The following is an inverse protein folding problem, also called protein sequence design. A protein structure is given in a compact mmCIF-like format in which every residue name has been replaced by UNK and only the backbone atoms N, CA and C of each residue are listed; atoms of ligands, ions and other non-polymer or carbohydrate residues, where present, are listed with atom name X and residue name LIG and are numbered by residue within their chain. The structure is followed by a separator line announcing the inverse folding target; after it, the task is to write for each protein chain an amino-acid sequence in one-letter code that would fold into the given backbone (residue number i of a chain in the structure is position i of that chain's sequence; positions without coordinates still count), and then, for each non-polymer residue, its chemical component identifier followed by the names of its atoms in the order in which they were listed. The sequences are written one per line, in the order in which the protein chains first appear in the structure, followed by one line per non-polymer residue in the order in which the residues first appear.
data_IF_408357382765
#
_entry.id   IF_408357382765
#
_cell.length_a   1.000
_cell.length_b   1.000
_cell.length_c   1.000
_cell.angle_alpha   90.00
_cell.angle_beta   90.00
_cell.angle_gamma   90.00
#
_symmetry.space_group_name_H-M   'P 1'
#
loop_
_entity.id
_entity.type
_entity.pdbx_description
1 polymer ?
#
# COMPACT_ATOMS: atom_id res chain seq x y z
N UNK A 1 -2.11 12.90 -3.57
CA UNK A 1 -1.15 12.78 -3.10
C UNK A 1 0.20 12.56 -4.03
N UNK A 2 1.37 13.31 -3.37
CA UNK A 2 2.48 13.77 -4.03
C UNK A 2 4.07 13.15 -4.08
N UNK A 3 3.88 12.05 -3.63
CA UNK A 3 5.29 11.36 -2.92
C UNK A 3 6.41 11.67 -4.12
N UNK A 4 7.40 11.81 -3.47
CA UNK A 4 9.02 12.22 -4.12
C UNK A 4 9.25 11.09 -5.45
N UNK A 5 8.37 9.75 -4.76
CA UNK A 5 8.92 8.50 -5.33
C UNK A 5 8.16 7.90 -6.38
N UNK A 6 6.39 8.65 -6.45
CA UNK A 6 5.48 8.09 -7.62
C UNK A 6 5.48 9.00 -8.01
N UNK A 7 4.82 8.21 -9.49
CA UNK A 7 5.06 8.54 -10.75
C UNK A 7 3.44 8.78 -10.88
N UNK A 8 2.26 8.28 -10.12
CA UNK A 8 0.91 8.85 -9.84
C UNK A 8 0.44 9.80 -9.60
N UNK A 9 1.79 10.22 -8.78
CA UNK A 9 1.45 12.19 -8.33
C UNK A 9 1.69 12.73 -9.05
N UNK A 10 2.30 12.57 -10.33
CA UNK A 10 2.57 14.09 -11.46
C UNK A 10 1.67 14.63 -12.01
N UNK A 11 0.56 14.26 -12.24
CA UNK A 11 -1.07 14.57 -13.01
C UNK A 11 -1.97 14.90 -12.29
N UNK A 12 -1.55 14.77 -10.85
CA UNK A 12 -2.93 15.40 -9.81
C UNK A 12 -3.61 14.23 -9.74
N UNK A 13 -4.83 14.94 -9.06
CA UNK A 13 -6.15 13.53 -9.28
C UNK A 13 -6.93 14.36 -10.05
N UNK A 14 -7.82 13.89 -10.63
CA UNK A 14 -8.80 14.18 -12.09
C UNK A 14 -9.85 13.94 -11.36
N UNK A 15 -10.53 12.88 -10.99
CA UNK A 15 -11.68 12.38 -10.03
C UNK A 15 -11.40 11.13 -9.49
N UNK A 16 -12.22 10.54 -8.58
CA UNK A 16 -12.31 9.25 -8.15
C UNK A 16 -13.23 8.61 -8.66
N UNK A 17 -12.95 7.29 -8.31
CA UNK A 17 -13.52 5.83 -9.52
C UNK A 17 -14.78 5.41 -8.35
N UNK A 18 -15.89 5.46 -9.27
CA UNK A 18 -16.87 4.66 -8.29
C UNK A 18 -16.67 3.48 -8.27
N UNK A 19 -17.33 2.68 -6.88
CA UNK A 19 -17.39 1.51 -6.69
C UNK A 19 -17.92 0.56 -7.64
N UNK A 20 -18.60 0.71 -8.86
CA UNK A 20 -18.99 0.16 -10.24
C UNK A 20 -17.68 0.00 -11.25
N UNK A 21 -16.99 1.32 -10.87
CA UNK A 21 -15.79 1.30 -12.03
C UNK A 21 -14.47 0.78 -11.71
N UNK A 22 -14.28 0.38 -10.04
CA UNK A 22 -13.29 -0.29 -9.68
C UNK A 22 -13.69 -1.61 -9.55
N UNK A 23 -14.95 -2.35 -9.59
CA UNK A 23 -15.17 -3.80 -9.80
C UNK A 23 -14.87 -4.04 -11.22
N UNK A 24 -15.58 -2.87 -12.24
CA UNK A 24 -15.88 -3.48 -13.72
C UNK A 24 -14.14 -3.95 -14.06
N UNK A 25 -13.30 -3.26 -13.62
CA UNK A 25 -11.56 -3.78 -13.48
C UNK A 25 -11.30 -5.81 -12.79
N UNK A 26 -12.18 -5.72 -12.27
CA UNK A 26 -12.13 -7.41 -12.23
C UNK A 26 -13.07 -7.92 -12.62
N UNK A 27 -13.95 -7.60 -12.58
CA UNK A 27 -14.84 -8.29 -14.02
C UNK A 27 -14.13 -8.76 -15.34
N UNK A 28 -13.57 -7.52 -15.64
CA UNK A 28 -12.68 -7.36 -17.21
C UNK A 28 -11.53 -8.75 -17.08
N UNK A 29 -10.79 -8.73 -15.92
CA UNK A 29 -9.75 -9.47 -15.75
C UNK A 29 -10.24 -11.17 -15.32
N UNK A 30 -11.43 -11.38 -14.84
CA UNK A 30 -11.98 -12.47 -15.01
C UNK A 30 -12.63 -12.76 -15.96
N UNK A 31 -13.21 -12.33 -17.17
CA UNK A 31 -13.49 -12.32 -18.17
C UNK A 31 -12.62 -12.89 -18.92
N UNK A 32 -11.31 -11.54 -19.24
CA UNK A 32 -10.09 -11.98 -19.82
C UNK A 32 -9.40 -13.82 -19.67
N UNK A 33 -9.18 -13.89 -18.57
CA UNK A 33 -8.55 -15.00 -17.97
C UNK A 33 -9.80 -16.35 -18.00
N UNK A 34 -10.92 -16.01 -18.74
CA UNK A 34 -12.04 -17.12 -18.82
C UNK A 34 -12.87 -18.05 -17.60
N UNK A 35 -13.10 -16.67 -16.68
CA UNK A 35 -13.75 -17.24 -15.62
C UNK A 35 -15.06 -17.50 -16.01
N UNK A 36 -15.71 -18.56 -15.07
CA UNK A 36 -17.15 -19.14 -15.61
C UNK A 36 -17.51 -18.77 -14.11
N UNK A 37 -18.96 -19.07 -14.05
CA UNK A 37 -19.68 -18.98 -12.96
C UNK A 37 -19.47 -19.83 -11.61
N UNK A 38 -19.10 -21.08 -11.57
CA UNK A 38 -18.49 -21.81 -11.13
C UNK A 38 -16.88 -21.67 -10.19
N UNK A 39 -16.33 -20.55 -11.41
CA UNK A 39 -15.22 -20.67 -11.16
C UNK A 39 -14.54 -19.18 -11.49
N UNK A 40 -14.49 -17.94 -11.02
CA UNK A 40 -13.62 -17.07 -10.66
C UNK A 40 -12.06 -17.36 -10.87
N UNK A 41 -11.41 -16.08 -11.85
CA UNK A 41 -9.98 -16.29 -11.89
C UNK A 41 -9.43 -15.60 -11.24
N UNK A 42 -10.00 -14.14 -10.59
CA UNK A 42 -9.62 -13.37 -9.34
C UNK A 42 -9.64 -14.23 -7.99
N UNK A 43 -8.90 -14.24 -7.42
CA UNK A 43 -8.55 -14.82 -5.99
C UNK A 43 -8.38 -13.45 -5.06
N UNK A 44 -7.17 -12.92 -5.60
CA UNK A 44 -6.73 -11.58 -4.70
C UNK A 44 -7.21 -10.15 -5.24
N UNK A 45 -7.35 -9.30 -4.62
CA UNK A 45 -6.96 -8.02 -4.54
C UNK A 45 -6.24 -7.27 -4.01
N UNK A 46 -5.35 -6.13 -4.51
CA UNK A 46 -4.59 -5.41 -4.31
C UNK A 46 -5.26 -4.01 -4.48
N UNK A 47 -5.38 -3.04 -3.38
CA UNK A 47 -6.36 -1.86 -3.68
C UNK A 47 -4.33 -0.36 -3.82
N UNK A 48 -3.98 -1.11 -4.46
CA UNK A 48 -2.12 -0.12 -4.43
C UNK A 48 -1.78 0.74 -5.45
N UNK A 49 -2.74 1.16 -6.12
CA UNK A 49 -3.07 2.36 -7.45
C UNK A 49 -4.17 2.75 -8.00
N UNK A 50 -4.35 3.29 -8.78
CA UNK A 50 -3.48 4.55 -8.60
C UNK A 50 -4.20 5.47 -8.39
N UNK A 51 -3.32 6.19 -6.70
CA UNK A 51 -3.81 7.31 -5.61
C UNK A 51 -4.19 6.69 -4.36
N UNK A 52 -4.91 7.10 -3.48
CA UNK A 52 -4.71 6.90 -2.48
C UNK A 52 -6.09 6.43 -1.86
N UNK A 53 -6.53 4.93 -1.69
CA UNK A 53 -7.82 4.14 -1.38
C UNK A 53 -9.09 4.91 -0.35
N UNK A 54 -8.27 5.33 0.99
CA UNK A 54 -9.33 6.03 1.84
C UNK A 54 -9.58 7.43 1.50
N UNK A 55 -8.82 7.71 0.62
CA UNK A 55 -9.32 9.32 0.31
C UNK A 55 -10.91 9.28 -0.57
N UNK A 56 -10.85 7.88 -1.25
CA UNK A 56 -12.04 7.98 -1.52
C UNK A 56 -13.27 6.68 -1.11
N UNK A 57 -13.17 6.76 0.72
CA UNK A 57 -13.70 6.02 1.30
C UNK A 57 -14.73 5.42 1.21
N UNK A 58 -15.97 6.37 0.40
CA UNK A 58 -17.19 5.52 0.42
C UNK A 58 -17.49 4.59 -0.59
N UNK A 59 -16.96 4.91 -1.84
CA UNK A 59 -16.83 4.19 -2.77
C UNK A 59 -15.80 2.90 -3.11
N UNK A 60 -14.67 3.04 -2.15
CA UNK A 60 -14.03 2.24 -1.63
C UNK A 60 -14.60 0.83 -1.12
N UNK A 61 -15.45 1.69 0.10
CA UNK A 61 -15.91 0.46 0.88
C UNK A 61 -17.09 0.06 -0.07
N UNK A 62 -18.23 0.70 -0.40
CA UNK A 62 -19.41 0.31 -1.13
C UNK A 62 -18.78 -0.73 -2.17
N UNK A 63 -17.73 -0.88 -2.60
CA UNK A 63 -16.66 -1.65 -3.65
C UNK A 63 -16.19 -3.33 -2.81
N UNK A 64 -16.12 -2.65 -1.68
CA UNK A 64 -15.66 -4.29 -0.92
C UNK A 64 -16.95 -4.96 -0.59
N UNK A 65 -18.00 -4.23 -0.15
CA UNK A 65 -19.37 -5.00 0.08
C UNK A 65 -19.50 -5.60 -1.52
N UNK A 66 -19.29 -5.33 -2.53
CA UNK A 66 -20.05 -5.62 -3.64
C UNK A 66 -19.04 -6.86 -4.05
N UNK A 67 -17.79 -6.58 -3.69
CA UNK A 67 -17.26 -7.88 -3.99
C UNK A 67 -17.35 -9.18 -3.03
N UNK A 68 -17.61 -8.52 -2.07
CA UNK A 68 -17.40 -10.02 -1.10
C UNK A 68 -18.80 -10.62 -1.00
N UNK A 69 -20.12 -9.88 -1.49
CA UNK A 69 -21.30 -10.58 -2.01
C UNK A 69 -21.08 -11.96 -2.04
N UNK A 70 -21.72 -12.68 -1.67
CA UNK A 70 -22.24 -13.76 -1.77
C UNK A 70 -22.52 -14.67 -2.80
N UNK A 71 -23.85 -13.35 -3.91
CA UNK A 71 -24.40 -13.70 -4.33
C UNK A 71 -23.23 -13.37 -5.74
N UNK A 72 -22.12 -12.49 -5.92
CA UNK A 72 -21.68 -12.06 -6.53
C UNK A 72 -19.90 -12.63 -7.06
N UNK A 73 -18.99 -11.92 -6.46
CA UNK A 73 -17.74 -12.40 -7.30
C UNK A 73 -17.34 -13.49 -5.94
N UNK A 74 -17.80 -13.12 -4.41
CA UNK A 74 -17.45 -13.70 -3.43
C UNK A 74 -16.37 -13.40 -3.25
N UNK A 75 -15.21 -12.72 -3.32
CA UNK A 75 -14.13 -12.36 -2.66
C UNK A 75 -13.82 -12.24 -1.33
N UNK A 76 -13.57 -12.53 -0.48
CA UNK A 76 -13.20 -12.81 0.92
C UNK A 76 -12.61 -11.86 1.71
N UNK A 77 -12.77 -10.63 2.05
CA UNK A 77 -11.64 -9.61 2.60
C UNK A 77 -10.20 -9.96 2.99
N UNK A 78 -10.63 -11.16 3.51
CA UNK A 78 -9.29 -12.26 3.35
C UNK A 78 -8.19 -12.05 2.47
N UNK A 79 -8.27 -12.07 1.08
CA UNK A 79 -7.87 -12.31 -0.09
C UNK A 79 -7.49 -10.55 -0.79
N UNK A 80 -8.46 -9.31 0.03
CA UNK A 80 -7.95 -7.93 -0.31
C UNK A 80 -6.87 -7.43 0.62
N UNK A 81 -5.85 -6.76 -0.02
CA UNK A 81 -5.39 -5.87 0.50
C UNK A 81 -5.50 -4.80 0.04
N UNK A 82 -5.80 -3.43 1.00
CA UNK A 82 -5.62 -2.02 1.01
C UNK A 82 -4.80 -1.53 1.56
N UNK A 83 -4.06 -0.70 0.35
CA UNK A 83 -2.94 -0.34 1.08
C UNK A 83 -3.18 1.49 0.94
N UNK A 84 -2.49 2.62 2.33
CA UNK A 84 -2.86 3.38 2.46
C UNK A 84 -1.56 4.18 2.83
N UNK A 85 -1.31 5.50 2.37
CA UNK A 85 -0.79 6.55 3.04
C UNK A 85 -0.60 7.03 4.54
N UNK A 86 -1.84 5.87 5.35
CA UNK A 86 -1.66 6.46 6.75
C UNK A 86 -3.09 7.77 7.02
N UNK A 87 -3.58 7.91 6.25
CA UNK A 87 -4.72 8.53 6.66
C UNK A 87 -5.88 7.92 8.22
N UNK A 88 -4.98 8.27 9.21
CA UNK A 88 -5.24 7.71 10.40
C UNK A 88 -7.22 7.37 10.37
N UNK A 89 -7.72 8.73 10.73
CA UNK A 89 -9.00 8.80 10.55
C UNK A 89 -9.72 7.90 9.64
N UNK A 90 -9.79 7.82 8.96
CA UNK A 90 -10.04 7.21 7.95
C UNK A 90 -9.36 5.32 8.30
N UNK A 91 -8.17 5.20 8.85
CA UNK A 91 -8.52 3.58 9.51
C UNK A 91 -8.86 3.22 10.56
N UNK A 92 -8.98 4.42 11.64
CA UNK A 92 -10.26 4.10 12.44
C UNK A 92 -11.45 3.86 11.80
N UNK A 93 -11.86 4.84 11.11
CA UNK A 93 -13.52 4.64 10.64
C UNK A 93 -13.35 3.15 9.62
N UNK A 94 -12.61 2.54 8.82
CA UNK A 94 -12.69 0.87 8.40
C UNK A 94 -12.39 0.15 9.18
N UNK A 95 -12.19 -0.23 10.84
CA UNK A 95 -11.90 -0.86 11.63
C UNK A 95 -13.83 -0.66 12.23
N UNK A 96 -14.06 0.64 12.62
CA UNK A 96 -15.40 0.79 13.38
C UNK A 96 -16.97 0.37 12.30
N UNK A 97 -16.42 0.69 11.31
CA UNK A 97 -17.51 0.23 9.70
C UNK A 97 -16.99 -1.24 9.87
N UNK A 98 -16.46 -2.00 10.33
CA UNK A 98 -16.29 -3.88 10.42
C UNK A 98 -15.44 -4.41 9.29
N UNK A 99 -14.84 -3.64 8.65
CA UNK A 99 -13.71 -4.84 7.57
C UNK A 99 -12.68 -4.49 7.89
N UNK A 100 -12.41 -6.08 7.72
CA UNK A 100 -11.38 -6.35 7.96
C UNK A 100 -10.32 -7.55 6.82
N UNK A 101 -9.86 -6.07 5.79
CA UNK A 101 -8.94 -6.58 5.11
C UNK A 101 -7.65 -6.17 5.18
N UNK A 102 -6.57 -7.10 4.52
CA UNK A 102 -5.42 -6.58 4.92
C UNK A 102 -4.98 -5.76 4.96
N UNK A 103 -4.81 -4.54 5.60
CA UNK A 103 -3.97 -3.48 5.75
C UNK A 103 -2.59 -3.36 5.50
N UNK A 104 -2.52 -2.38 4.67
CA UNK A 104 -1.15 -1.83 4.46
C UNK A 104 -0.91 -0.83 4.48
N UNK A 105 0.35 0.00 5.10
CA UNK A 105 0.69 1.19 5.51
C UNK A 105 1.60 1.45 4.80
N UNK A 106 1.85 2.60 4.11
CA UNK A 106 2.88 3.02 2.99
C UNK A 106 3.69 4.37 4.31
N UNK A 107 4.56 3.67 4.88
CA UNK A 107 5.20 4.16 6.23
C UNK A 107 6.32 4.84 5.53
N UNK A 108 7.51 3.91 4.92
CA UNK A 108 8.81 4.42 3.82
C UNK A 108 9.76 5.35 5.18
N UNK A 109 9.59 5.64 5.98
CA UNK A 109 10.64 6.03 6.69
C UNK A 109 10.65 5.77 8.62
N UNK A 110 11.49 6.13 9.18
CA UNK A 110 11.97 4.76 10.42
C UNK A 110 11.34 6.59 11.30
N UNK A 111 11.76 7.57 11.00
CA UNK A 111 11.30 9.03 11.68
C UNK A 111 10.50 9.64 10.64
N UNK A 112 9.46 11.05 11.65
CA UNK A 112 8.62 11.81 10.69
C UNK A 112 9.78 13.02 9.80
N UNK A 113 10.82 13.13 10.06
CA UNK A 113 11.90 13.93 9.68
C UNK A 113 12.10 13.17 8.12
N UNK A 114 12.44 12.67 8.01
CA UNK A 114 13.12 11.70 6.74
C UNK A 114 11.43 11.29 5.77
N UNK A 115 10.30 11.01 6.94
CA UNK A 115 8.93 10.85 6.26
C UNK A 115 8.76 11.93 5.64
N UNK A 116 8.61 13.40 5.80
CA UNK A 116 8.17 14.60 5.31
C UNK A 116 9.15 15.06 3.92
N UNK A 117 10.43 14.37 3.79
CA UNK A 117 11.28 14.73 3.05
C UNK A 117 10.59 14.00 1.38
N UNK A 118 9.86 12.78 1.86
CA UNK A 118 9.69 11.66 0.72
C UNK A 118 7.89 11.60 0.12
N UNK A 119 7.51 12.22 1.58
CA UNK A 119 5.93 11.82 1.85
C UNK A 119 5.02 13.07 2.14
N UNK A 120 4.45 14.13 1.56
CA UNK A 120 3.67 15.53 1.87
C UNK A 120 3.02 14.55 2.79
N UNK A 121 2.01 13.77 3.06
CA UNK A 121 1.18 13.66 3.88
C UNK A 121 1.78 13.29 5.09
N UNK A 122 3.00 13.09 5.48
CA UNK A 122 3.79 13.23 6.83
C UNK A 122 3.53 14.74 7.52
N UNK A 123 3.20 15.84 6.96
CA UNK A 123 2.97 17.05 7.51
C UNK A 123 1.83 17.16 8.51
N UNK A 124 0.87 15.98 7.99
CA UNK A 124 -0.45 15.69 8.40
C UNK A 124 -0.93 14.98 9.60
N UNK A 125 0.16 13.51 9.20
CA UNK A 125 -0.27 12.12 9.59
C UNK A 125 1.26 11.62 10.48
N UNK A 126 1.74 11.91 11.34
CA UNK A 126 2.72 11.08 12.41
C UNK A 126 3.00 10.20 12.04
N UNK A 127 4.15 9.27 12.22
CA UNK A 127 4.47 7.97 12.53
C UNK A 127 3.59 7.54 13.89
N UNK A 128 3.55 8.03 14.90
CA UNK A 128 2.92 7.79 16.06
C UNK A 128 1.80 7.59 16.21
N UNK A 129 0.88 8.60 15.31
CA UNK A 129 -0.81 8.49 15.31
C UNK A 129 -1.25 7.76 13.90
N UNK A 130 0.17 7.28 13.14
CA UNK A 130 -0.13 6.08 11.81
C UNK A 130 -0.40 5.00 13.04
N UNK A 131 0.66 4.35 14.11
CA UNK A 131 0.82 3.18 14.49
C UNK A 131 -0.11 2.87 15.39
N UNK A 132 -0.83 4.08 16.41
CA UNK A 132 -1.96 4.28 17.11
C UNK A 132 -2.91 3.64 16.31
N UNK A 133 -3.52 4.33 15.19
CA UNK A 133 -4.26 3.48 14.45
C UNK A 133 -4.50 2.62 13.63
N UNK A 134 -3.22 1.67 13.89
CA UNK A 134 -3.06 0.28 13.34
C UNK A 134 -3.17 -0.58 14.19
N UNK A 135 -2.79 -0.06 15.35
CA UNK A 135 -2.90 -0.89 16.79
C UNK A 135 -4.08 -0.74 16.71
N UNK A 136 -5.70 0.25 17.13
CA UNK A 136 -6.27 0.11 16.78
C UNK A 136 -7.40 -0.89 15.85
N UNK A 137 -6.94 -0.64 15.05
CA UNK A 137 -7.38 -1.44 14.16
C UNK A 137 -7.41 -2.95 13.96
N UNK A 138 -6.05 -3.04 14.67
CA UNK A 138 -5.46 -4.63 15.37
C UNK A 138 -6.40 -5.04 15.80
N UNK A 139 -6.70 -3.88 17.31
CA UNK A 139 -7.24 -4.57 18.30
C UNK A 139 -9.36 -4.95 17.94
N UNK A 140 -9.50 -4.16 17.18
CA UNK A 140 -11.13 -4.49 16.62
C UNK A 140 -10.81 -5.51 15.70
N UNK A 141 -10.16 -5.82 14.67
CA UNK A 141 -10.40 -6.85 13.73
C UNK A 141 -9.06 -8.15 13.45
N UNK A 142 -8.69 -8.08 15.35
CA UNK A 142 -7.76 -9.11 14.81
C UNK A 142 -6.72 -9.40 13.93
N UNK A 143 -6.78 -8.61 13.16
CA UNK A 143 -5.93 -8.49 11.57
C UNK A 143 -4.07 -7.90 11.66
N UNK A 144 -3.41 -8.79 11.42
CA UNK A 144 -2.20 -8.14 11.53
C UNK A 144 -2.04 -6.80 10.52
N UNK A 145 -1.66 -5.62 10.12
CA UNK A 145 -0.80 -5.07 9.47
C UNK A 145 0.19 -5.27 8.92
N UNK A 146 0.67 -3.99 7.75
CA UNK A 146 1.95 -4.53 7.24
C UNK A 146 2.26 -2.90 6.54
N UNK A 147 3.35 -2.89 7.24
CA UNK A 147 4.10 -1.65 6.90
C UNK A 147 4.92 -2.00 5.58
N UNK A 148 4.79 -1.08 4.56
CA UNK A 148 5.67 -0.74 3.15
C UNK A 148 6.88 0.20 3.40
N UNK A 149 7.95 -0.17 3.05
CA UNK A 149 9.27 0.64 3.14
C UNK A 149 9.67 0.76 1.91
N UNK A 150 9.71 1.60 1.25
CA UNK A 150 10.33 1.84 0.15
C UNK A 150 11.86 2.39 0.23
N UNK A 151 13.12 1.51 -0.33
CA UNK A 151 14.39 1.68 -0.39
C UNK A 151 14.88 3.04 -0.56
N UNK A 152 14.84 3.73 -0.43
CA UNK A 152 15.23 5.21 -1.28
C UNK A 152 17.20 5.33 -0.88
N UNK A 153 18.08 4.95 -1.59
CA UNK A 153 19.52 5.27 -1.61
C UNK A 153 19.88 6.72 -1.49
N UNK A 154 20.31 6.34 -0.08
CA UNK A 154 21.15 7.62 0.23
C UNK A 154 20.13 8.32 1.29
N UNK A 155 18.66 8.16 1.72
CA UNK A 155 17.46 8.76 2.12
C UNK A 155 17.08 7.67 3.38
N UNK A 156 16.99 6.97 3.12
CA UNK A 156 16.26 6.15 4.38
C UNK A 156 16.90 4.70 4.17
N UNK A 157 17.98 4.12 3.80
CA UNK A 157 18.73 2.85 3.31
C UNK A 157 19.70 2.34 4.26
N UNK A 158 20.18 3.07 5.35
CA UNK A 158 21.16 2.71 6.01
C UNK A 158 20.56 2.09 7.40
N UNK A 159 21.78 2.08 7.80
CA UNK A 159 21.79 0.58 8.94
C UNK A 159 20.95 1.42 10.30
N UNK A 160 21.24 2.51 10.36
CA UNK A 160 20.79 3.39 11.45
C UNK A 160 19.42 3.91 11.03
N UNK A 161 18.55 3.77 10.03
CA UNK A 161 17.35 3.89 9.75
C UNK A 161 16.62 2.09 10.20
N UNK A 162 17.01 1.32 9.67
CA UNK A 162 16.46 0.18 10.16
C UNK A 162 16.68 -0.69 11.29
N UNK A 163 17.59 0.04 12.44
CA UNK A 163 17.90 0.02 13.63
C UNK A 163 16.85 0.66 14.62
N UNK A 164 16.60 2.18 14.07
CA UNK A 164 15.68 2.69 14.50
C UNK A 164 14.29 2.55 13.92
N UNK A 165 13.76 1.70 12.51
CA UNK A 165 12.89 0.97 12.10
C UNK A 165 12.27 0.07 13.27
N UNK A 166 13.15 -0.94 13.44
CA UNK A 166 13.01 -2.11 14.64
C UNK A 166 12.78 -1.16 15.85
N UNK A 167 13.49 -0.42 16.40
CA UNK A 167 12.90 -0.25 17.53
C UNK A 167 11.20 0.69 17.66
N UNK A 168 10.80 1.21 16.47
CA UNK A 168 9.61 2.18 16.59
C UNK A 168 8.60 0.78 16.86
N UNK A 169 8.89 0.14 15.86
CA UNK A 169 7.72 -1.14 15.61
C UNK A 169 8.04 -2.17 16.46
N UNK A 170 9.20 -2.32 17.47
CA UNK A 170 9.36 -3.48 18.21
C UNK A 170 7.69 -3.75 19.24
N UNK A 171 7.25 -5.04 19.17
CA UNK A 171 6.42 -5.50 19.82
C UNK A 171 5.03 -5.62 19.29
N UNK A 172 4.91 -4.75 17.67
CA UNK A 172 4.06 -4.65 17.51
C UNK A 172 3.27 -6.12 16.44
N UNK A 173 1.72 -6.04 16.23
CA UNK A 173 1.84 -6.91 15.72
C UNK A 173 1.97 -6.71 13.43
N UNK A 174 2.73 -6.25 13.52
CA UNK A 174 3.25 -6.02 12.19
C UNK A 174 4.59 -6.58 11.74
N UNK A 175 4.20 -6.51 10.36
CA UNK A 175 5.13 -7.36 8.91
C UNK A 175 5.47 -6.07 8.13
N UNK A 176 6.83 -6.26 7.60
CA UNK A 176 7.59 -5.17 7.03
C UNK A 176 7.89 -5.43 5.61
N UNK A 177 7.34 -5.19 4.44
CA UNK A 177 7.75 -5.31 3.15
C UNK A 177 8.34 -4.57 2.68
N UNK A 178 9.92 -4.78 2.27
CA UNK A 178 10.99 -3.57 2.00
C UNK A 178 10.90 -3.73 0.30
N UNK A 179 10.66 -2.44 -0.22
CA UNK A 179 10.27 -2.60 -1.84
C UNK A 179 11.67 -2.16 -2.23
N UNK A 180 12.46 -2.78 -3.45
CA UNK A 180 13.37 -1.94 -4.00
C UNK A 180 12.43 -0.85 -5.03
N UNK A 181 12.86 0.37 -4.64
CA UNK A 181 12.56 1.25 -5.48
C UNK A 181 12.70 1.48 -7.00
N UNK A 182 11.77 1.35 -7.36
CA UNK A 182 11.70 1.24 -9.22
C UNK A 182 12.07 2.68 -9.64
N UNK A 183 12.86 2.96 -10.42
CA UNK A 183 13.54 4.05 -10.89
C UNK A 183 11.74 4.49 -12.07
N UNK A 184 11.91 6.40 -11.22
CA UNK A 184 10.58 6.74 -11.94
C UNK A 184 11.57 7.57 -12.49
N UNK A 185 12.41 8.33 -14.15
CA UNK A 185 12.57 9.41 -14.41
C UNK A 185 12.66 10.79 -14.15
N UNK A 186 11.09 10.93 -14.02
CA UNK A 186 10.69 12.47 -13.41
C UNK A 186 10.71 12.40 -12.28
N UNK A 187 11.68 11.70 -11.01
CA UNK A 187 11.45 12.28 -9.92
C UNK A 187 12.58 11.94 -9.54
N UNK A 188 13.54 11.38 -10.37
CA UNK A 188 15.22 11.02 -10.19
C UNK A 188 15.53 10.37 -8.80
N UNK A 189 14.70 9.59 -8.30
CA UNK A 189 15.20 8.59 -6.40
C UNK A 189 15.63 7.76 -6.97
N UNK A 190 16.85 7.30 -6.46
CA UNK A 190 17.02 5.64 -7.13
C UNK A 190 16.93 4.41 -5.60
N UNK A 191 16.72 3.26 -6.24
CA UNK A 191 16.37 2.60 -5.16
C UNK A 191 17.65 2.06 -4.70
N UNK A 192 17.79 1.31 -3.26
CA UNK A 192 18.77 1.14 -3.08
C UNK A 192 19.04 -0.38 -3.14
N UNK A 193 20.42 -1.01 -3.52
CA UNK A 193 20.85 -2.21 -3.89
C UNK A 193 20.81 -3.27 -2.91
N UNK A 194 21.19 -3.17 -1.57
CA UNK A 194 20.83 -4.13 -0.12
C UNK A 194 19.89 -3.93 0.51
N UNK A 195 19.17 -4.34 -0.25
CA UNK A 195 17.47 -4.48 0.36
C UNK A 195 17.78 -5.69 1.30
N UNK A 196 18.54 -6.75 0.86
CA UNK A 196 18.30 -8.53 1.50
C UNK A 196 19.36 -7.99 2.78
N UNK A 197 20.16 -7.05 3.06
CA UNK A 197 20.78 -6.71 3.98
C UNK A 197 20.19 -6.05 5.23
N UNK A 198 19.08 -4.99 4.65
CA UNK A 198 18.46 -4.29 5.47
C UNK A 198 17.06 -5.28 6.31
N UNK A 199 16.48 -6.09 5.20
CA UNK A 199 15.62 -7.19 5.75
C UNK A 199 16.51 -7.89 6.85
N UNK A 200 17.93 -8.69 7.18
CA UNK A 200 18.38 -9.09 8.06
C UNK A 200 18.53 -8.24 8.89
N UNK A 201 18.94 -6.62 9.13
CA UNK A 201 19.29 -6.11 10.12
C UNK A 201 17.42 -6.14 11.31
N UNK A 202 16.45 -6.24 9.98
CA UNK A 202 15.17 -5.87 11.20
C UNK A 202 15.22 -7.52 11.32
N UNK A 203 15.09 -8.58 11.14
CA UNK A 203 14.95 -9.85 11.66
C UNK A 203 15.78 -9.92 12.66
N UNK A 204 16.79 -9.85 12.44
CA UNK A 204 18.14 -9.38 14.05
C UNK A 204 17.44 -8.90 15.49
N UNK A 205 16.55 -7.89 14.85
CA UNK A 205 15.93 -7.13 15.74
C UNK A 205 14.33 -7.62 16.02
N UNK A 206 14.01 -8.74 15.59
CA UNK A 206 12.96 -9.48 15.88
C UNK A 206 12.00 -8.56 15.23
N UNK A 207 11.66 -8.23 14.24
CA UNK A 207 10.34 -7.65 13.11
C UNK A 207 10.75 -8.28 11.68
N UNK A 208 9.54 -8.88 11.55
CA UNK A 208 9.11 -9.88 10.71
C UNK A 208 9.16 -9.26 9.41
N UNK A 209 10.16 -9.39 8.18
CA UNK A 209 10.31 -8.65 7.31
C UNK A 209 10.40 -9.58 5.86
N UNK A 210 10.08 -9.03 4.45
CA UNK A 210 9.84 -9.57 3.16
C UNK A 210 11.05 -8.32 2.52
N UNK A 211 11.72 -8.77 1.41
CA UNK A 211 11.69 -8.13 0.29
C UNK A 211 10.90 -8.71 -0.57
N UNK A 212 10.42 -7.61 -1.32
CA UNK A 212 8.83 -7.33 -2.27
C UNK A 212 9.77 -7.77 -3.43
N UNK A 213 9.30 -8.48 -4.25
CA UNK A 213 9.75 -9.03 -5.98
C UNK A 213 9.12 -8.07 -6.71
N UNK A 214 10.03 -7.71 -7.58
CA UNK A 214 9.50 -6.34 -8.51
C UNK A 214 8.99 -6.69 -9.98
N UNK A 215 8.40 -6.84 -10.40
CA UNK A 215 7.04 -6.92 -11.33
C UNK A 215 6.68 -5.99 -12.02
N UNK A 216 6.84 -6.17 -13.55
CA UNK A 216 6.40 -5.33 -14.53
C UNK A 216 6.87 -3.75 -14.63
N UNK A 217 8.42 -4.02 -14.18
CA UNK A 217 9.51 -2.90 -14.55
C UNK A 217 9.59 -2.41 -16.16
N UNK A 218 9.62 -3.54 -16.65
CA UNK A 218 10.03 -3.86 -17.89
C UNK A 218 8.77 -3.14 -19.13
N UNK A 219 7.60 -2.69 -18.51
CA UNK A 219 6.35 -2.53 -19.38
C UNK A 219 6.00 -0.72 -17.92
N UNK A 220 7.11 -0.37 -17.76
CA UNK A 220 6.70 0.87 -16.52
C UNK A 220 5.48 0.30 -15.44
N UNK A 221 4.74 -0.55 -15.46
CA UNK A 221 4.41 -1.01 -14.49
C UNK A 221 4.33 -1.14 -13.02
N UNK A 222 5.10 -1.49 -12.62
CA UNK A 222 5.95 -1.80 -11.42
C UNK A 222 5.37 -0.55 -10.32
N UNK A 223 5.30 -0.96 -8.90
CA UNK A 223 5.44 -0.18 -8.41
C UNK A 223 5.44 1.57 -8.10
N UNK A 224 5.36 2.28 -8.31
CA UNK A 224 5.50 3.98 -8.46
C UNK A 224 5.57 4.07 -9.75
N UNK A 225 5.50 3.45 -10.64
CA UNK A 225 5.87 3.76 -12.08
C UNK A 225 4.56 4.38 -13.03
N UNK A 226 3.48 3.70 -12.32
CA UNK A 226 2.24 3.39 -13.06
C UNK A 226 1.64 5.25 -13.53
N UNK A 227 1.89 6.01 -14.75
CA UNK A 227 1.34 7.09 -14.65
C UNK A 227 0.51 6.93 -16.01
N UNK A 228 -0.56 7.95 -15.60
CA UNK A 228 -1.43 8.55 -16.99
C UNK A 228 -1.08 8.64 -18.73
N UNK A 229 -0.53 7.76 -19.31
CA UNK A 229 0.44 8.05 -20.37
C UNK A 229 -0.46 7.84 -22.05
N UNK A 230 -1.79 7.50 -21.59
CA UNK A 230 -2.72 7.54 -22.28
C UNK A 230 -4.05 8.42 -23.02
N UNK A 231 -3.95 9.31 -22.59
CA UNK A 231 -5.47 10.12 -22.49
C UNK A 231 -5.08 11.95 -23.67
N UNK A 232 -4.00 11.50 -24.45
CA UNK A 232 -3.98 12.63 -25.23
C UNK A 232 -3.97 12.23 -26.84
N UNK A 233 -4.76 11.15 -27.15
CA UNK A 233 -4.94 10.72 -28.76
C UNK A 233 -6.08 10.73 -28.64
#
# INVERSE_FOLDING_TARGET
MNCAFCASGIDGLIRNLTAGEILGEILEVNRDEGATADKRAVTNVVLMGSGEPLDNYDEVTKFLCLLNDKDGINVSERNVSLSTCGITDKIRKLADDGFSVTLTISLHAPTDEIRKTIMPTANKYKIADILDAAKYYFDKTGRRYIFEYALIKGVNDGTDNMLTLAKVLKGKPCHVNLIRLNYVKEKGLRGADDAEEMKKILEENGISATVRRTMGSDIDGACGQLRRRYVND
#
